data_IF_225610985530
#
_entry.id   IF_225610985530
#
_cell.length_a   1.000
_cell.length_b   1.000
_cell.length_c   1.000
_cell.angle_alpha   90.00
_cell.angle_beta   90.00
_cell.angle_gamma   90.00
#
_symmetry.space_group_name_H-M   'P 1'
#
loop_
_entity.id
_entity.type
_entity.pdbx_description
1 polymer ?
#
# COMPACT_ATOMS: atom_id res chain seq x y z
N UNK A 1 -47.22 -28.07 43.33
CA UNK A 1 -47.50 -27.00 44.30
C UNK A 1 -47.21 -26.04 42.81
N UNK A 2 -48.16 -25.28 43.22
CA UNK A 2 -48.28 -23.96 42.22
C UNK A 2 -46.75 -23.55 41.30
N UNK A 3 -47.01 -22.89 39.96
CA UNK A 3 -48.54 -22.56 39.36
C UNK A 3 -47.70 -21.41 37.90
N UNK A 4 -48.42 -21.40 37.19
CA UNK A 4 -48.49 -20.80 35.74
C UNK A 4 -46.86 -19.99 35.04
N UNK A 5 -47.13 -20.07 33.99
CA UNK A 5 -47.38 -19.59 32.45
C UNK A 5 -47.24 -18.11 32.28
N UNK A 6 -47.09 -18.09 31.24
CA UNK A 6 -45.96 -16.37 30.65
C UNK A 6 -47.49 -15.70 30.08
N UNK A 7 -47.11 -14.21 29.69
CA UNK A 7 -48.12 -13.21 29.18
C UNK A 7 -47.40 -12.41 28.66
N UNK A 8 -46.75 -11.82 27.37
CA UNK A 8 -48.34 -11.41 26.56
C UNK A 8 -48.06 -9.98 26.86
N UNK A 9 -47.61 -9.20 25.93
CA UNK A 9 -48.41 -7.83 25.26
C UNK A 9 -47.35 -7.00 24.50
N UNK A 10 -47.41 -6.70 23.36
CA UNK A 10 -48.34 -6.03 22.49
C UNK A 10 -48.68 -4.76 22.52
N UNK A 11 -48.02 -3.80 21.84
CA UNK A 11 -48.71 -2.77 21.52
C UNK A 11 -47.71 -1.81 20.41
N UNK A 12 -48.25 -1.81 19.16
CA UNK A 12 -48.65 -0.88 18.47
C UNK A 12 -48.54 0.27 18.03
N UNK A 13 -48.61 0.85 16.47
CA UNK A 13 -49.06 2.55 16.17
C UNK A 13 -48.42 3.62 16.23
N UNK A 14 -47.98 4.20 15.51
CA UNK A 14 -48.62 4.86 14.39
C UNK A 14 -48.30 6.52 14.24
N UNK A 15 -48.54 7.10 13.36
CA UNK A 15 -48.07 8.80 12.44
C UNK A 15 -47.50 9.78 13.57
N UNK A 16 -47.33 10.59 13.26
CA UNK A 16 -47.56 11.51 12.00
C UNK A 16 -46.30 12.82 11.62
N UNK A 17 -46.61 13.26 10.48
CA UNK A 17 -45.70 14.51 10.04
C UNK A 17 -45.52 15.72 10.99
N UNK A 18 -44.61 16.58 10.37
CA UNK A 18 -45.04 17.84 10.33
C UNK A 18 -43.54 18.44 9.55
N UNK A 19 -43.30 18.67 7.99
CA UNK A 19 -44.03 19.74 7.02
C UNK A 19 -43.77 21.31 7.61
N UNK A 20 -42.26 21.95 7.37
CA UNK A 20 -41.81 23.13 7.03
C UNK A 20 -41.49 23.56 5.69
N UNK A 21 -42.49 24.66 5.71
CA UNK A 21 -42.53 25.59 4.30
C UNK A 21 -41.63 26.60 4.27
N UNK A 22 -41.02 26.83 2.92
CA UNK A 22 -41.09 28.25 2.47
C UNK A 22 -39.41 29.16 2.70
N UNK A 23 -39.12 30.07 2.09
CA UNK A 23 -39.28 30.41 0.97
C UNK A 23 -38.82 30.72 -0.05
N UNK A 24 -38.87 30.44 -1.77
CA UNK A 24 -37.56 30.54 -2.67
C UNK A 24 -37.15 32.16 -2.88
N UNK A 25 -35.41 32.20 -3.07
CA UNK A 25 -35.08 33.46 -3.72
C UNK A 25 -34.96 33.31 -4.92
N UNK A 26 -36.09 34.24 -5.93
CA UNK A 26 -35.66 34.13 -7.41
C UNK A 26 -34.88 35.32 -7.61
N UNK A 27 -33.41 34.73 -8.09
CA UNK A 27 -32.84 36.19 -8.96
C UNK A 27 -32.50 35.18 -10.29
N UNK A 28 -33.02 36.24 -10.96
CA UNK A 28 -32.89 36.19 -12.43
C UNK A 28 -30.89 35.56 -13.41
N UNK A 29 -31.21 35.08 -14.20
CA UNK A 29 -29.84 34.54 -15.32
C UNK A 29 -29.38 36.26 -15.97
N UNK A 30 -28.44 35.90 -15.80
CA UNK A 30 -27.94 37.07 -16.69
C UNK A 30 -27.98 36.70 -18.36
N UNK A 31 -28.55 37.68 -18.78
CA UNK A 31 -28.66 37.82 -20.37
C UNK A 31 -27.15 37.99 -20.93
N UNK A 32 -27.13 37.03 -21.98
CA UNK A 32 -25.55 37.42 -23.06
C UNK A 32 -25.74 38.30 -23.91
N UNK A 33 -24.71 39.16 -23.47
CA UNK A 33 -24.44 40.44 -24.94
C UNK A 33 -23.52 41.00 -24.26
N UNK A 34 -22.49 40.99 -24.62
CA UNK A 34 -21.16 41.74 -25.24
C UNK A 34 -20.07 41.00 -26.00
N UNK A 35 -20.22 41.35 -27.40
CA UNK A 35 -19.24 41.38 -28.35
C UNK A 35 -17.74 41.49 -28.39
N UNK A 36 -17.38 40.82 -28.73
CA UNK A 36 -15.48 41.24 -28.51
C UNK A 36 -14.94 42.61 -29.08
N UNK A 37 -14.14 43.18 -28.74
CA UNK A 37 -13.36 44.15 -29.22
C UNK A 37 -12.46 44.37 -29.62
N UNK A 38 -12.64 44.29 -31.28
CA UNK A 38 -11.40 43.94 -32.27
C UNK A 38 -10.33 45.20 -32.22
N UNK A 39 -9.09 44.21 -31.98
CA UNK A 39 -7.83 45.28 -32.33
C UNK A 39 -7.23 44.89 -33.63
N UNK A 40 -7.02 45.86 -34.25
CA UNK A 40 -6.41 45.55 -35.59
C UNK A 40 -4.80 45.47 -35.65
N UNK A 41 -4.19 44.76 -36.62
CA UNK A 41 -2.88 44.75 -36.65
C UNK A 41 -2.13 45.74 -37.52
N UNK A 42 -1.37 46.96 -36.38
CA UNK A 42 -0.80 47.52 -37.28
C UNK A 42 0.72 47.56 -37.41
N UNK A 43 1.66 47.24 -38.88
CA UNK A 43 2.63 46.56 -39.16
C UNK A 43 4.03 47.01 -38.76
N UNK A 44 4.56 46.63 -38.25
CA UNK A 44 6.42 46.92 -37.88
C UNK A 44 7.00 45.84 -39.32
N UNK A 45 7.48 47.41 -40.36
CA UNK A 45 8.00 46.65 -41.53
C UNK A 45 9.60 46.60 -41.14
N UNK A 46 10.36 45.19 -41.59
CA UNK A 46 11.80 45.42 -41.11
C UNK A 46 12.49 44.93 -42.71
N UNK A 47 13.15 45.63 -43.52
CA UNK A 47 13.74 45.96 -44.65
C UNK A 47 15.44 44.96 -44.29
N UNK A 48 15.46 43.90 -45.64
CA UNK A 48 16.77 43.33 -45.33
C UNK A 48 17.73 43.83 -45.65
N UNK A 49 18.76 43.56 -45.08
CA UNK A 49 20.48 44.57 -45.56
C UNK A 49 21.48 42.75 -45.81
N UNK A 50 21.92 43.27 -47.08
CA UNK A 50 22.69 42.26 -48.22
C UNK A 50 23.66 41.66 -46.86
N UNK A 51 24.17 40.36 -46.79
CA UNK A 51 25.27 39.92 -46.01
C UNK A 51 26.62 39.27 -47.71
N UNK A 52 27.97 40.40 -47.05
CA UNK A 52 28.84 39.19 -47.82
C UNK A 52 29.84 38.83 -47.32
N UNK A 53 30.73 38.11 -47.42
CA UNK A 53 31.49 37.09 -45.85
C UNK A 53 32.82 37.71 -46.05
N UNK A 54 33.64 37.81 -45.19
CA UNK A 54 35.06 37.83 -44.78
C UNK A 54 35.52 36.23 -44.14
N UNK A 55 36.33 35.18 -44.89
CA UNK A 55 36.68 34.23 -44.19
C UNK A 55 38.02 34.62 -43.79
N UNK A 56 38.22 34.59 -42.25
CA UNK A 56 38.75 33.83 -41.36
C UNK A 56 39.08 32.75 -41.05
N UNK A 57 39.72 31.45 -41.47
CA UNK A 57 40.24 30.07 -40.82
C UNK A 57 40.99 30.18 -39.33
N UNK A 58 40.21 30.41 -38.62
CA UNK A 58 40.90 29.28 -37.12
C UNK A 58 40.46 28.30 -36.99
N UNK A 59 41.19 27.26 -36.80
CA UNK A 59 40.24 25.93 -37.05
C UNK A 59 40.56 25.94 -35.09
N UNK A 60 39.46 25.59 -34.34
CA UNK A 60 39.41 24.81 -32.89
C UNK A 60 40.23 23.59 -33.39
N UNK A 61 40.87 23.45 -32.70
CA UNK A 61 41.60 21.49 -32.38
C UNK A 61 40.22 21.58 -31.70
N UNK A 62 39.37 20.77 -32.05
CA UNK A 62 37.99 19.60 -31.50
C UNK A 62 38.95 18.95 -30.20
N UNK A 63 38.60 19.14 -29.00
CA UNK A 63 38.47 18.59 -28.14
C UNK A 63 38.15 16.78 -28.06
N UNK A 64 39.42 16.10 -28.29
CA UNK A 64 39.47 14.84 -27.72
C UNK A 64 38.96 14.14 -26.78
N UNK A 65 37.50 13.61 -27.51
CA UNK A 65 36.28 13.03 -26.43
C UNK A 65 36.95 11.89 -25.81
N UNK A 66 37.55 12.16 -24.65
CA UNK A 66 38.32 11.02 -23.51
C UNK A 66 36.77 10.09 -23.84
N UNK A 67 37.07 9.10 -23.60
CA UNK A 67 35.80 8.01 -23.75
C UNK A 67 35.26 7.89 -21.95
N UNK A 68 33.94 8.53 -21.82
CA UNK A 68 33.32 8.14 -20.79
C UNK A 68 33.00 6.74 -20.44
N UNK A 69 33.95 6.65 -19.31
CA UNK A 69 34.11 5.49 -18.81
C UNK A 69 32.23 5.21 -18.16
N UNK A 70 31.66 3.59 -18.95
CA UNK A 70 29.85 3.99 -18.15
C UNK A 70 30.36 3.77 -16.92
N UNK A 71 30.16 4.67 -15.70
CA UNK A 71 30.15 4.97 -14.71
C UNK A 71 28.77 3.34 -14.02
N UNK A 72 29.63 2.50 -13.69
CA UNK A 72 28.34 0.87 -13.55
C UNK A 72 27.67 1.51 -12.43
N UNK A 73 26.38 1.65 -12.71
CA UNK A 73 25.54 1.64 -12.51
C UNK A 73 25.88 0.93 -10.67
N UNK A 74 25.77 1.26 -9.52
CA UNK A 74 25.87 0.65 -8.70
C UNK A 74 24.92 -0.58 -8.34
N UNK A 75 25.72 -1.72 -7.94
CA UNK A 75 25.61 -3.06 -7.86
C UNK A 75 24.17 -3.42 -7.09
N UNK A 76 22.73 -3.92 -7.30
CA UNK A 76 21.70 -3.88 -6.30
C UNK A 76 22.13 -4.39 -5.15
N UNK A 77 21.78 -4.14 -4.06
CA UNK A 77 22.21 -4.59 -2.68
C UNK A 77 21.82 -6.09 -2.65
N UNK A 78 22.61 -6.77 -2.00
CA UNK A 78 22.25 -8.32 -1.96
C UNK A 78 21.64 -8.92 -0.54
N UNK A 79 20.23 -8.76 -0.49
CA UNK A 79 19.52 -9.07 0.69
C UNK A 79 20.63 -10.99 1.47
N UNK A 80 20.41 -10.70 2.76
CA UNK A 80 21.52 -11.35 3.32
C UNK A 80 22.76 -12.18 2.84
N UNK A 81 23.75 -11.24 2.30
CA UNK A 81 24.90 -11.62 1.97
C UNK A 81 25.53 -12.16 2.94
N UNK A 82 26.44 -13.52 2.91
CA UNK A 82 27.05 -14.26 4.38
C UNK A 82 28.21 -13.54 4.31
N UNK A 83 28.83 -12.55 3.36
CA UNK A 83 30.12 -12.24 3.21
C UNK A 83 29.84 -10.30 4.25
N UNK A 84 28.74 -10.03 4.40
CA UNK A 84 28.72 -8.96 4.85
C UNK A 84 29.02 -9.07 6.27
N UNK A 85 29.72 -8.11 6.90
CA UNK A 85 29.93 -7.14 8.39
C UNK A 85 28.79 -8.03 9.52
N UNK A 86 29.51 -8.33 10.40
CA UNK A 86 28.58 -8.93 11.42
C UNK A 86 27.87 -7.47 11.89
N UNK A 87 26.52 -7.69 11.85
CA UNK A 87 25.48 -6.48 12.15
C UNK A 87 25.81 -5.88 13.93
N UNK A 88 25.73 -4.75 13.88
CA UNK A 88 25.83 -4.41 15.02
C UNK A 88 24.97 -4.70 16.50
N UNK A 89 25.23 -4.97 17.62
CA UNK A 89 24.46 -5.41 18.97
C UNK A 89 23.35 -4.86 18.90
N UNK A 90 22.99 -3.56 18.31
CA UNK A 90 21.49 -2.70 18.31
C UNK A 90 21.04 -2.16 17.02
N UNK A 91 20.39 -2.03 16.56
CA UNK A 91 19.67 -0.88 15.83
C UNK A 91 18.39 -0.35 15.81
N UNK A 92 18.14 0.84 14.90
CA UNK A 92 16.91 1.11 15.19
C UNK A 92 16.79 1.85 14.08
N UNK A 93 15.47 1.82 13.25
CA UNK A 93 15.41 2.33 11.83
C UNK A 93 14.14 3.75 12.21
N UNK A 94 14.13 4.86 12.30
CA UNK A 94 13.24 6.37 12.56
C UNK A 94 12.36 6.28 11.58
N UNK A 95 11.30 6.69 11.62
CA UNK A 95 9.99 7.25 10.60
C UNK A 95 9.24 6.18 9.95
N UNK A 96 9.41 4.71 9.95
CA UNK A 96 8.72 3.30 10.08
C UNK A 96 7.42 3.85 10.98
N UNK A 97 6.21 4.09 10.77
CA UNK A 97 4.88 4.35 10.70
C UNK A 97 3.79 3.29 10.69
N UNK A 98 2.98 2.82 11.66
CA UNK A 98 1.96 1.48 12.08
C UNK A 98 0.91 2.16 11.68
N UNK A 99 -0.51 1.88 10.80
CA UNK A 99 -1.80 1.83 11.13
C UNK A 99 -2.02 0.41 11.52
N UNK A 100 -3.42 0.53 12.17
CA UNK A 100 -4.45 -0.50 12.30
C UNK A 100 -4.34 -0.95 11.12
N UNK A 101 -4.87 -2.44 11.27
CA UNK A 101 -5.85 -3.15 10.08
C UNK A 101 -7.07 -2.68 10.14
N UNK A 102 -7.89 -2.49 8.73
CA UNK A 102 -8.84 -2.44 8.62
C UNK A 102 -10.10 -3.44 8.99
N UNK A 103 -9.79 -4.95 8.79
CA UNK A 103 -10.36 -6.05 8.89
C UNK A 103 -9.65 -7.46 9.53
N UNK A 104 -10.36 -8.24 10.15
CA UNK A 104 -9.66 -8.98 11.33
C UNK A 104 -8.83 -10.17 10.00
N UNK A 105 -8.38 -10.18 8.93
CA UNK A 105 -7.15 -10.83 8.43
C UNK A 105 -6.91 -10.43 7.40
N UNK A 106 -6.69 -8.79 7.57
CA UNK A 106 -5.77 -8.02 6.62
C UNK A 106 -4.26 -7.60 7.38
N UNK A 107 -4.11 -7.80 7.80
CA UNK A 107 -2.29 -7.51 8.75
C UNK A 107 -1.45 -7.59 7.53
N UNK A 108 -1.34 -8.71 5.95
CA UNK A 108 -0.48 -8.61 5.26
C UNK A 108 -0.48 -7.44 4.60
N UNK A 109 -1.57 -6.85 4.07
CA UNK A 109 -1.87 -6.33 3.11
C UNK A 109 -1.36 -4.48 4.35
N UNK A 110 -2.14 -4.76 5.53
CA UNK A 110 -1.53 -3.25 6.20
C UNK A 110 -0.26 -2.97 6.46
N UNK A 111 0.69 -4.06 6.87
CA UNK A 111 2.40 -4.55 6.66
C UNK A 111 2.80 -3.91 5.69
N UNK A 112 2.17 -4.33 4.50
CA UNK A 112 2.72 -4.23 3.00
C UNK A 112 2.40 -2.86 2.72
N UNK A 113 1.18 -2.10 3.10
CA UNK A 113 1.36 -0.56 3.51
C UNK A 113 2.02 0.07 3.70
N UNK A 114 2.36 -0.06 5.06
CA UNK A 114 2.41 0.89 6.07
C UNK A 114 4.26 0.76 5.66
N UNK A 115 4.81 -0.98 5.19
CA UNK A 115 6.52 -1.04 5.04
C UNK A 115 6.35 -0.04 3.34
N UNK A 116 5.54 0.14 2.93
CA UNK A 116 5.92 0.44 1.78
C UNK A 116 5.01 2.26 1.81
N UNK A 117 4.94 2.94 2.76
CA UNK A 117 5.08 4.30 2.90
C UNK A 117 6.64 4.78 3.14
N UNK A 118 7.07 3.80 4.20
CA UNK A 118 8.50 3.92 4.13
C UNK A 118 9.39 4.06 3.33
N UNK A 119 9.16 3.59 2.06
CA UNK A 119 9.63 3.84 1.14
C UNK A 119 9.18 4.96 0.01
N UNK A 120 8.26 5.74 0.40
CA UNK A 120 7.54 6.95 -0.03
C UNK A 120 6.52 6.55 -1.32
N UNK A 121 6.29 5.02 -1.08
CA UNK A 121 5.28 4.39 -2.25
C UNK A 121 3.71 4.71 -1.27
N UNK A 122 3.18 5.15 -2.19
CA UNK A 122 1.32 5.00 -1.19
C UNK A 122 1.03 3.76 -2.06
N UNK A 123 0.66 3.14 -1.06
CA UNK A 123 -0.48 1.62 -0.96
C UNK A 123 -1.26 1.87 -0.02
N UNK A 124 -2.87 1.33 -0.66
CA UNK A 124 -4.04 1.40 0.45
C UNK A 124 -4.38 -0.20 0.67
N UNK A 125 -4.20 -0.43 2.17
CA UNK A 125 -4.60 -1.82 2.72
C UNK A 125 -5.82 -2.24 1.59
N UNK A 126 -6.65 -1.86 1.70
CA UNK A 126 -7.87 -2.36 0.84
C UNK A 126 -8.12 -2.34 -0.56
N UNK A 127 -7.01 -1.47 -1.17
CA UNK A 127 -6.95 -1.73 -2.73
C UNK A 127 -5.62 -3.17 -3.16
N UNK A 128 -4.71 -2.80 -2.48
CA UNK A 128 -3.57 -3.92 -2.38
C UNK A 128 -4.46 -5.52 -1.92
N UNK A 129 -4.98 -5.51 -0.78
CA UNK A 129 -6.07 -6.57 -0.31
C UNK A 129 -6.56 -6.76 -1.70
N UNK A 130 -7.24 -6.16 -2.39
CA UNK A 130 -8.16 -6.52 -3.54
C UNK A 130 -7.62 -7.32 -4.85
N UNK A 131 -6.47 -6.85 -4.89
CA UNK A 131 -5.44 -6.82 -6.21
C UNK A 131 -4.47 -8.34 -5.76
N UNK A 132 -4.07 -9.10 -4.32
CA UNK A 132 -4.16 -10.19 -3.71
C UNK A 132 -4.72 -11.27 -4.89
N UNK A 133 -4.19 -12.74 -5.08
CA UNK A 133 -4.57 -13.64 -5.71
C UNK A 133 -5.19 -14.33 -4.34
N UNK A 134 -6.21 -15.21 -4.98
CA UNK A 134 -7.24 -16.08 -3.95
C UNK A 134 -6.91 -17.33 -4.14
N UNK A 135 -6.51 -17.99 -3.55
CA UNK A 135 -6.08 -19.35 -3.50
C UNK A 135 -6.09 -19.87 -2.26
N UNK A 136 -6.58 -21.55 -2.34
CA UNK A 136 -6.45 -22.39 -1.26
C UNK A 136 -4.67 -22.54 -0.48
N UNK A 137 -4.23 -22.62 -1.34
CA UNK A 137 -2.69 -22.36 -0.47
C UNK A 137 -2.17 -20.77 -0.16
N UNK A 138 -1.77 -20.88 0.96
CA UNK A 138 -1.13 -19.42 1.23
C UNK A 138 -0.09 -18.86 0.84
N UNK A 139 0.81 -19.89 0.47
CA UNK A 139 1.92 -19.11 -0.77
C UNK A 139 1.70 -19.23 -2.15
N UNK A 140 0.52 -19.19 -2.31
CA UNK A 140 0.11 -18.58 -3.75
C UNK A 140 -1.27 -17.73 -3.90
N UNK A 141 -1.78 -17.53 -2.45
CA UNK A 141 -2.80 -16.10 -2.69
C UNK A 141 -3.13 -15.76 -0.98
N UNK A 142 -4.23 -15.20 -0.82
CA UNK A 142 -4.95 -14.93 0.38
C UNK A 142 -6.42 -16.67 0.46
N UNK A 143 -6.37 -17.21 1.58
CA UNK A 143 -7.50 -18.08 1.83
C UNK A 143 -8.23 -17.77 2.67
N UNK A 144 -9.45 -17.70 2.34
CA UNK A 144 -10.50 -18.14 2.65
C UNK A 144 -10.82 -16.00 2.61
N UNK A 145 -11.27 -15.83 4.08
CA UNK A 145 -12.38 -14.19 3.89
C UNK A 145 -12.12 -13.33 4.92
N UNK A 146 -11.51 -12.02 4.42
CA UNK A 146 -10.81 -11.26 4.97
C UNK A 146 -11.63 -10.60 5.93
N UNK A 147 -13.04 -10.96 6.67
CA UNK A 147 -13.43 -10.53 7.67
C UNK A 147 -13.62 -11.95 8.63
N UNK A 148 -12.75 -12.56 8.35
CA UNK A 148 -13.27 -13.97 9.29
C UNK A 148 -12.62 -13.91 10.46
N UNK A 149 -13.01 -15.57 11.22
CA UNK A 149 -12.36 -15.25 12.64
C UNK A 149 -11.23 -15.72 12.67
N UNK A 150 -10.43 -14.84 13.41
CA UNK A 150 -8.75 -14.55 13.57
C UNK A 150 -8.07 -16.17 13.89
N UNK A 151 -7.45 -16.94 14.05
CA UNK A 151 -6.86 -17.94 14.85
C UNK A 151 -7.23 -19.37 14.03
N UNK A 152 -7.45 -19.12 13.01
CA UNK A 152 -7.81 -20.63 12.31
C UNK A 152 -7.41 -20.65 11.26
N UNK A 153 -6.83 -22.03 10.57
CA UNK A 153 -5.90 -22.56 9.31
C UNK A 153 -6.47 -22.78 8.76
N UNK A 154 -5.91 -23.10 7.49
CA UNK A 154 -6.62 -23.45 6.37
C UNK A 154 -7.50 -25.32 5.98
N UNK A 155 -8.50 -24.93 5.47
CA UNK A 155 -8.75 -24.61 4.34
C UNK A 155 -9.93 -23.56 5.25
N UNK A 156 -9.89 -22.95 6.53
CA UNK A 156 -10.83 -22.13 7.02
C UNK A 156 -10.19 -20.79 6.97
N UNK A 157 -10.87 -19.03 6.95
CA UNK A 157 -10.31 -17.96 6.97
C UNK A 157 -8.44 -18.26 7.75
N UNK A 158 -7.83 -17.70 7.11
CA UNK A 158 -6.25 -17.70 7.44
C UNK A 158 -5.69 -16.13 7.20
N UNK A 159 -5.18 -16.33 5.98
CA UNK A 159 -4.54 -15.43 5.45
C UNK A 159 -3.17 -15.58 4.08
N UNK A 160 -2.49 -15.38 3.97
CA UNK A 160 -1.49 -15.03 2.93
C UNK A 160 -0.07 -15.19 3.76
N UNK A 161 0.57 -15.87 2.90
CA UNK A 161 2.10 -16.13 3.24
C UNK A 161 3.28 -14.66 2.60
N UNK A 162 4.45 -15.06 2.30
CA UNK A 162 4.43 -13.50 2.05
C UNK A 162 5.26 -13.10 -0.11
N UNK A 163 5.34 -14.39 -0.15
CA UNK A 163 5.56 -14.48 -1.34
C UNK A 163 4.52 -13.31 -2.47
N UNK A 164 2.86 -13.90 -2.40
CA UNK A 164 1.98 -13.24 -3.38
C UNK A 164 2.00 -11.69 -2.78
N UNK A 165 2.24 -11.13 -1.54
CA UNK A 165 2.43 -10.03 -1.08
C UNK A 165 4.23 -9.21 -1.55
N UNK A 166 4.50 -10.05 -1.85
CA UNK A 166 6.20 -9.25 -2.24
C UNK A 166 5.55 -9.58 -3.78
N UNK A 167 5.43 -10.17 -4.69
CA UNK A 167 5.13 -10.24 -5.99
C UNK A 167 3.96 -8.85 -6.26
N UNK A 168 3.10 -8.97 -5.47
CA UNK A 168 1.89 -7.60 -5.32
C UNK A 168 2.91 -6.31 -5.32
N UNK A 169 4.00 -6.09 -4.13
CA UNK A 169 4.53 -5.28 -4.10
C UNK A 169 5.82 -4.77 -5.03
N UNK A 170 6.05 -5.27 -5.67
CA UNK A 170 6.72 -5.50 -6.99
C UNK A 170 6.21 -4.65 -8.10
N UNK A 171 4.93 -5.06 -8.08
CA UNK A 171 4.04 -4.49 -9.09
C UNK A 171 3.75 -2.79 -8.84
N UNK A 172 3.86 -2.57 -7.40
CA UNK A 172 3.81 -1.24 -6.86
C UNK A 172 5.35 -0.33 -7.27
N UNK A 173 5.96 -0.93 -7.62
CA UNK A 173 7.20 -0.57 -7.70
C UNK A 173 8.36 -0.40 -6.82
N UNK A 174 8.32 -1.29 -5.73
CA UNK A 174 8.86 -1.70 -4.30
C UNK A 174 10.11 -2.67 -5.43
N UNK A 175 11.19 -2.71 -4.59
CA UNK A 175 12.54 -3.96 -4.77
C UNK A 175 12.11 -4.87 -3.35
N UNK A 176 11.06 -5.63 -3.67
CA UNK A 176 10.30 -6.55 -3.01
C UNK A 176 10.60 -7.93 -2.97
N UNK A 177 11.18 -8.52 -1.47
CA UNK A 177 11.33 -10.18 -1.81
C UNK A 177 10.89 -10.55 -0.53
N UNK A 178 10.72 -12.12 -0.83
CA UNK A 178 9.93 -12.96 0.05
C UNK A 178 10.75 -13.85 0.65
N UNK A 179 10.83 -14.30 1.76
CA UNK A 179 12.14 -14.79 2.06
C UNK A 179 11.32 -16.08 3.29
N UNK A 180 11.89 -17.44 3.10
CA UNK A 180 11.84 -18.46 3.84
C UNK A 180 12.88 -19.23 4.41
N UNK A 181 12.68 -19.54 5.61
CA UNK A 181 14.33 -19.92 6.87
C UNK A 181 15.77 -18.59 6.76
N UNK A 182 15.07 -17.39 6.50
CA UNK A 182 15.44 -16.06 6.86
C UNK A 182 16.37 -16.09 8.53
N UNK A 183 17.65 -16.23 8.96
CA UNK A 183 18.30 -16.26 9.41
C UNK A 183 18.32 -15.17 10.40
N UNK A 184 18.21 -14.70 11.65
CA UNK A 184 18.36 -13.57 12.74
C UNK A 184 19.26 -12.56 12.66
N UNK A 185 19.99 -13.11 11.88
CA UNK A 185 21.49 -12.27 11.42
C UNK A 185 21.45 -11.71 10.05
N UNK A 186 20.17 -12.44 9.47
CA UNK A 186 20.19 -11.09 8.13
C UNK A 186 18.86 -10.55 8.46
N UNK A 187 18.01 -10.29 9.26
CA UNK A 187 17.12 -9.73 9.92
C UNK A 187 18.38 -8.53 10.51
N UNK A 188 18.90 -8.63 11.38
CA UNK A 188 19.78 -7.60 11.80
C UNK A 188 20.75 -6.79 11.22
N UNK A 189 21.08 -7.49 10.01
CA UNK A 189 21.78 -6.84 8.78
C UNK A 189 20.49 -5.63 8.19
N UNK A 190 19.68 -6.50 8.00
CA UNK A 190 18.55 -5.13 6.75
C UNK A 190 18.05 -4.25 7.81
N UNK A 191 18.39 -4.22 9.62
CA UNK A 191 17.26 -3.53 10.06
C UNK A 191 18.41 -2.27 10.76
N UNK A 192 19.62 -3.11 10.64
CA UNK A 192 21.31 -2.24 10.24
C UNK A 192 21.60 -1.29 9.39
N UNK A 193 21.40 -1.73 8.41
CA UNK A 193 21.35 -0.75 7.18
C UNK A 193 19.96 -0.11 6.53
N UNK A 194 18.88 0.02 7.57
CA UNK A 194 17.68 1.07 7.39
C UNK A 194 16.57 0.61 6.80
N UNK A 195 16.36 -0.89 6.91
CA UNK A 195 15.53 -1.14 5.92
C UNK A 195 14.70 -2.20 6.84
N UNK A 196 13.40 -2.01 6.80
CA UNK A 196 12.40 -2.65 8.00
C UNK A 196 12.00 -3.72 7.22
N UNK A 197 11.44 -4.32 8.06
CA UNK A 197 11.30 -5.82 7.23
C UNK A 197 9.83 -6.54 8.03
N UNK A 198 8.63 -7.16 6.87
CA UNK A 198 7.63 -7.74 7.31
C UNK A 198 8.30 -9.13 7.79
N UNK A 199 7.30 -9.48 9.46
CA UNK A 199 7.60 -10.70 9.57
C UNK A 199 6.39 -11.36 9.76
N UNK A 200 6.31 -12.81 9.48
CA UNK A 200 5.29 -13.76 9.90
C UNK A 200 5.12 -14.07 11.17
N UNK A 201 4.52 -13.60 11.99
CA UNK A 201 4.86 -14.59 13.84
C UNK A 201 3.07 -15.20 14.09
N UNK A 202 3.44 -15.89 15.09
CA UNK A 202 2.38 -15.98 16.11
C UNK A 202 1.82 -15.29 17.29
N UNK A 203 0.29 -14.31 16.10
CA UNK A 203 -0.16 -13.57 17.81
C UNK A 203 1.08 -12.61 18.14
N UNK A 204 0.92 -11.82 19.16
CA UNK A 204 1.75 -11.26 19.82
C UNK A 204 3.41 -11.92 20.25
N UNK A 205 3.81 -12.35 19.58
CA UNK A 205 5.36 -13.52 19.57
C UNK A 205 5.37 -14.37 20.61
N UNK A 206 3.67 -14.87 20.70
CA UNK A 206 3.55 -15.84 21.22
C UNK A 206 4.46 -17.42 20.57
N UNK A 207 4.28 -18.53 21.42
CA UNK A 207 4.59 -19.55 20.93
C UNK A 207 4.13 -20.38 20.39
N UNK A 208 4.54 -20.50 18.80
CA UNK A 208 3.41 -21.09 18.35
C UNK A 208 3.47 -22.87 17.72
N UNK A 209 2.79 -23.73 17.05
CA UNK A 209 3.40 -24.81 16.82
C UNK A 209 2.91 -24.96 15.22
N UNK A 210 4.37 -25.16 14.77
CA UNK A 210 3.96 -25.16 12.63
C UNK A 210 3.02 -26.33 12.43
N UNK A 211 2.06 -26.79 11.25
CA UNK A 211 1.36 -27.23 10.84
C UNK A 211 1.68 -27.63 9.79
N UNK A 212 2.02 -28.67 9.08
CA UNK A 212 2.03 -28.88 7.69
C UNK A 212 0.70 -29.13 6.79
N UNK A 213 0.44 -28.60 6.16
CA UNK A 213 -0.67 -28.16 5.25
C UNK A 213 -0.29 -28.53 3.89
N UNK A 214 -1.04 -29.29 3.10
CA UNK A 214 -1.10 -29.86 1.94
C UNK A 214 -2.44 -29.09 1.22
N UNK A 215 -2.54 -28.03 0.16
CA UNK A 215 -3.35 -27.45 -0.63
C UNK A 215 -3.95 -28.60 -1.57
N UNK A 216 -5.66 -28.42 -1.89
CA UNK A 216 -5.50 -29.05 -2.91
C UNK A 216 -4.71 -28.96 -4.30
N UNK A 217 -3.87 -27.83 -4.68
CA UNK A 217 -2.87 -28.08 -5.66
C UNK A 217 -2.10 -28.95 -5.54
N UNK A 218 -1.53 -29.76 -4.17
CA UNK A 218 -1.04 -30.40 -3.91
C UNK A 218 0.83 -30.55 -3.50
N UNK A 219 0.78 -28.88 -3.01
CA UNK A 219 2.24 -28.46 -2.61
C UNK A 219 1.31 -28.33 -1.24
N UNK A 220 3.25 -28.51 -0.64
CA UNK A 220 3.08 -28.75 0.89
C UNK A 220 3.33 -27.47 1.34
N UNK A 221 2.75 -26.83 2.58
CA UNK A 221 3.51 -25.22 3.50
C UNK A 221 3.09 -25.40 4.58
N UNK A 222 3.59 -24.76 5.56
CA UNK A 222 3.94 -24.49 6.99
C UNK A 222 2.74 -23.61 7.43
N UNK A 223 1.70 -23.37 7.86
CA UNK A 223 0.55 -23.05 8.37
C UNK A 223 1.10 -22.73 10.16
N UNK A 224 0.43 -21.74 10.67
CA UNK A 224 0.54 -21.87 12.04
C UNK A 224 -1.18 -21.17 12.49
N UNK A 225 -2.14 -21.66 13.53
CA UNK A 225 -2.83 -20.68 14.23
C UNK A 225 -2.15 -19.51 15.02
N UNK A 226 -3.31 -18.24 14.36
CA UNK A 226 -3.25 -17.31 14.86
C UNK A 226 -1.68 -16.35 14.19
N UNK A 227 -1.86 -17.03 13.01
CA UNK A 227 -0.28 -16.49 12.05
C UNK A 227 -0.43 -14.53 12.14
N UNK A 228 0.08 -13.79 11.73
CA UNK A 228 0.26 -12.48 12.20
C UNK A 228 1.24 -11.67 11.65
N UNK A 229 1.10 -10.50 11.26
CA UNK A 229 2.76 -10.35 10.24
C UNK A 229 2.85 -8.57 11.53
N UNK A 230 3.78 -8.63 11.48
CA UNK A 230 4.43 -7.39 12.28
C UNK A 230 5.82 -6.65 11.29
N UNK A 231 6.00 -5.56 11.57
CA UNK A 231 7.03 -4.79 11.03
C UNK A 231 7.99 -4.72 12.00
N UNK A 232 9.37 -5.49 11.81
CA UNK A 232 10.40 -5.19 12.35
C UNK A 232 11.27 -3.69 11.79
N UNK A 233 11.54 -2.91 12.86
CA UNK A 233 12.26 -1.84 13.05
C UNK A 233 13.56 -1.62 13.44
N UNK A 234 13.48 -1.95 14.68
CA UNK A 234 15.01 -2.01 15.76
C UNK A 234 15.29 -3.78 16.32
N UNK A 235 16.16 -3.58 16.85
CA UNK A 235 16.66 -4.30 18.06
C UNK A 235 17.62 -4.20 18.90
N UNK A 236 17.67 -4.72 20.07
CA UNK A 236 19.18 -4.68 21.21
C UNK A 236 19.57 -5.82 21.43
N UNK A 237 20.09 -5.88 22.24
CA UNK A 237 21.07 -7.16 22.80
C UNK A 237 20.01 -8.57 23.57
N UNK A 238 18.61 -7.89 23.48
CA UNK A 238 17.97 -8.80 24.16
C UNK A 238 16.40 -8.67 23.34
N UNK A 239 16.18 -7.55 22.68
CA UNK A 239 14.80 -7.43 22.61
C UNK A 239 14.72 -7.07 20.92
N UNK A 240 13.67 -6.99 20.71
CA UNK A 240 13.31 -6.70 19.18
C UNK A 240 12.07 -5.42 19.63
N UNK A 241 11.65 -4.72 18.68
CA UNK A 241 11.15 -3.71 18.47
C UNK A 241 10.23 -4.14 17.38
N UNK A 242 9.01 -4.33 17.26
CA UNK A 242 7.80 -4.17 16.02
C UNK A 242 6.92 -3.59 16.24
N UNK A 243 6.15 -3.17 14.76
CA UNK A 243 4.96 -2.52 15.25
C UNK A 243 4.28 -3.50 14.34
N UNK A 244 2.77 -3.06 15.32
CA UNK A 244 1.86 -4.37 15.55
C UNK A 244 0.94 -3.97 14.36
N UNK A 245 0.47 -4.70 12.95
CA UNK A 245 -0.77 -4.21 12.24
C UNK A 245 -2.02 -4.24 12.72
N UNK A 246 -2.50 -5.08 13.91
CA UNK A 246 -3.31 -4.82 14.23
C UNK A 246 -4.01 -3.52 15.43
N UNK A 247 -3.07 -2.93 15.75
CA UNK A 247 -3.09 -2.46 16.61
C UNK A 247 -2.60 -0.73 16.57
N UNK A 248 -1.53 -0.99 15.85
CA UNK A 248 -0.43 0.15 15.42
C UNK A 248 0.88 0.37 16.17
N UNK A 249 0.86 0.02 17.53
CA UNK A 249 1.66 -0.21 18.17
C UNK A 249 2.75 -0.31 18.32
N UNK A 250 3.76 0.47 18.88
CA UNK A 250 5.37 -0.52 19.22
C UNK A 250 4.74 -1.15 20.04
N UNK A 251 5.64 -2.72 19.75
CA UNK A 251 5.91 -3.60 20.75
C UNK A 251 7.60 -4.16 21.03
N UNK A 252 7.56 -4.45 22.09
CA UNK A 252 8.85 -4.92 22.53
C UNK A 252 8.44 -6.51 22.98
N UNK A 253 9.53 -7.35 22.26
CA UNK A 253 9.53 -8.88 22.40
C UNK A 253 10.85 -9.22 22.91
N UNK A 254 11.55 -10.21 23.66
CA UNK A 254 12.86 -10.60 23.71
C UNK A 254 12.63 -11.36 22.48
N UNK A 255 14.43 -11.33 22.25
CA UNK A 255 14.95 -12.32 20.98
C UNK A 255 14.33 -13.60 20.71
N UNK A 256 14.32 -14.47 21.94
CA UNK A 256 13.80 -15.84 22.45
C UNK A 256 12.70 -16.07 22.54
N UNK A 257 11.32 -15.08 22.70
CA UNK A 257 9.73 -15.38 22.03
C UNK A 257 9.77 -15.27 20.86
N UNK A 258 10.36 -14.21 20.39
CA UNK A 258 10.12 -13.86 18.94
C UNK A 258 10.80 -14.74 18.33
N UNK A 259 12.13 -15.18 18.50
CA UNK A 259 12.43 -16.24 17.43
C UNK A 259 11.61 -17.80 17.19
N UNK A 260 11.10 -17.97 18.86
CA UNK A 260 10.14 -19.43 18.96
C UNK A 260 9.39 -19.44 17.81
N UNK A 261 8.68 -17.95 18.17
CA UNK A 261 7.21 -17.15 17.23
C UNK A 261 7.34 -17.59 16.13
N UNK A 262 8.32 -16.56 14.97
CA UNK A 262 8.57 -16.96 13.91
C UNK A 262 9.37 -17.78 13.57
N UNK A 263 9.65 -19.42 14.07
CA UNK A 263 10.09 -20.40 13.70
C UNK A 263 9.24 -21.30 13.18
N UNK A 264 7.89 -21.16 13.49
CA UNK A 264 6.68 -21.65 13.85
C UNK A 264 6.35 -21.47 12.36
N UNK A 265 6.46 -20.15 11.59
CA UNK A 265 6.34 -20.03 9.99
C UNK A 265 7.22 -19.88 9.54
N UNK A 266 8.22 -20.81 9.47
CA UNK A 266 9.15 -20.95 8.96
C UNK A 266 10.41 -19.56 8.30
N UNK A 267 10.46 -19.20 9.64
CA UNK A 267 11.05 -17.56 9.77
C UNK A 267 10.75 -16.92 8.52
N UNK A 268 9.40 -16.63 8.00
CA UNK A 268 9.17 -16.20 7.17
C UNK A 268 9.31 -14.64 6.93
N UNK A 269 9.74 -14.05 5.95
CA UNK A 269 9.93 -12.67 6.50
C UNK A 269 9.66 -11.56 4.63
N UNK A 270 9.25 -10.46 4.95
CA UNK A 270 9.55 -9.74 3.52
C UNK A 270 10.17 -8.47 3.84
N UNK A 271 11.43 -8.53 2.53
CA UNK A 271 11.97 -7.36 2.80
C UNK A 271 11.88 -6.27 1.54
N UNK A 272 12.07 -5.24 2.05
CA UNK A 272 12.04 -4.22 0.79
C UNK A 272 13.67 -3.42 0.19
N UNK A 273 14.08 -3.33 -0.50
CA UNK A 273 15.61 -2.54 -0.19
C UNK A 273 15.74 -1.35 -0.97
N UNK A 274 14.50 -0.97 -1.89
CA UNK A 274 14.20 0.73 -2.22
C UNK A 274 12.74 0.14 -3.21
N UNK A 275 12.68 1.62 -3.63
CA UNK A 275 11.33 1.85 -4.14
C UNK A 275 12.39 2.47 -5.97
N UNK A 276 11.77 1.60 -7.30
CA UNK A 276 11.81 2.54 -8.33
C UNK A 276 10.72 3.51 -8.80
N UNK A 277 10.75 4.80 -8.61
CA UNK A 277 10.00 6.10 -7.92
C UNK A 277 9.39 5.82 -10.03
N UNK A 278 10.29 5.43 -11.14
CA UNK A 278 9.71 5.68 -12.16
C UNK A 278 8.71 4.70 -12.80
N UNK A 279 7.97 3.62 -11.75
CA UNK A 279 7.54 2.67 -12.04
C UNK A 279 5.86 3.03 -10.35
N UNK A 280 6.32 3.27 -9.81
CA UNK A 280 5.55 3.53 -9.21
C UNK A 280 4.18 4.46 -9.47
N UNK A 281 4.52 5.90 -10.40
CA UNK A 281 4.17 6.73 -11.62
C UNK A 281 3.26 6.07 -12.40
N UNK A 282 3.25 4.62 -12.83
CA UNK A 282 2.66 3.98 -14.24
C UNK A 282 1.39 3.13 -13.43
N UNK A 283 1.47 2.66 -12.34
CA UNK A 283 0.17 1.60 -12.05
C UNK A 283 -1.10 2.25 -11.17
N UNK A 284 -1.37 3.37 -12.13
CA UNK A 284 -2.75 3.69 -12.34
C UNK A 284 -3.65 2.41 -12.04
N UNK A 285 -4.25 2.31 -10.89
CA UNK A 285 -5.14 0.90 -10.76
C UNK A 285 -6.06 0.52 -12.19
N UNK A 286 -6.22 -0.64 -12.88
CA UNK A 286 -6.82 -1.01 -13.70
C UNK A 286 -8.10 -1.61 -13.69
N UNK A 287 -8.72 -1.50 -12.57
CA UNK A 287 -9.84 -2.34 -12.17
C UNK A 287 -10.97 -0.92 -13.13
N UNK A 288 -12.02 -1.21 -13.38
CA UNK A 288 -13.13 -0.86 -13.67
C UNK A 288 -14.31 0.22 -12.46
N UNK A 289 -13.97 -0.72 -11.48
CA UNK A 289 -14.78 -0.49 -10.16
C UNK A 289 -14.23 -0.89 -8.93
N UNK A 290 -13.98 0.00 -7.87
CA UNK A 290 -13.58 -0.32 -6.49
C UNK A 290 -15.08 -0.58 -5.30
N UNK A 291 -14.69 -1.28 -4.70
CA UNK A 291 -15.44 -1.29 -3.50
C UNK A 291 -15.00 -0.49 -2.75
N UNK A 292 -15.41 0.91 -2.01
CA UNK A 292 -14.87 1.44 -1.01
C UNK A 292 -14.48 0.29 0.32
N UNK A 293 -13.50 0.85 1.11
CA UNK A 293 -13.00 -0.54 2.35
C UNK A 293 -12.92 0.56 3.38
N UNK A 294 -13.15 0.13 4.41
CA UNK A 294 -12.89 0.44 5.92
C UNK A 294 -11.76 1.45 5.87
N UNK A 295 -11.33 2.77 6.55
CA UNK A 295 -10.37 3.24 6.36
C UNK A 295 -9.77 3.78 4.83
N UNK A 296 -10.42 3.89 3.90
CA UNK A 296 -9.95 4.70 2.86
C UNK A 296 -11.30 6.05 2.83
N UNK A 297 -10.38 6.81 1.86
CA UNK A 297 -10.40 8.23 2.14
C UNK A 297 -10.70 8.81 0.17
N UNK A 298 -11.76 9.20 0.10
CA UNK A 298 -11.28 9.93 -1.44
C UNK A 298 -10.33 10.38 -2.05
N UNK A 299 -9.34 10.85 -1.02
CA UNK A 299 -7.89 11.55 -1.40
C UNK A 299 -6.95 10.50 -1.57
N UNK A 300 -7.13 9.71 -0.15
CA UNK A 300 -6.26 8.43 -0.22
C UNK A 300 -6.43 7.18 -1.33
N UNK A 301 -7.47 7.35 -1.98
CA UNK A 301 -8.00 6.19 -3.29
C UNK A 301 -7.19 7.25 -4.49
N UNK A 302 -7.74 8.98 -4.88
CA UNK A 302 -7.58 9.34 -5.65
C UNK A 302 -5.52 9.11 -5.47
N UNK A 303 -4.94 9.48 -4.68
CA UNK A 303 -3.52 9.35 -4.55
C UNK A 303 -3.26 8.47 -5.32
N UNK A 304 -3.37 6.98 -4.42
CA UNK A 304 -3.35 5.55 -4.62
C UNK A 304 -3.63 5.34 -6.06
N UNK A 305 -4.61 5.66 -6.84
CA UNK A 305 -4.80 5.51 -8.01
C UNK A 305 -3.71 6.35 -8.86
N UNK A 306 -2.79 7.58 -8.60
CA UNK A 306 -2.43 8.35 -9.41
C UNK A 306 -3.41 9.21 -9.93
N UNK A 307 -5.05 9.52 -9.82
CA UNK A 307 -5.59 11.02 -10.07
C UNK A 307 -6.21 12.01 -9.18
N UNK A 308 -6.78 13.01 -9.87
CA UNK A 308 -6.95 14.11 -9.00
C UNK A 308 -8.39 13.66 -7.88
N UNK A 309 -7.99 13.78 -7.02
CA UNK A 309 -9.72 13.62 -6.20
C UNK A 309 -10.80 13.58 -6.24
N UNK A 310 -10.45 15.26 -7.02
CA UNK A 310 -11.72 16.19 -7.77
C UNK A 310 -12.26 15.84 -8.83
N UNK A 311 -11.80 14.90 -9.98
CA UNK A 311 -11.20 13.88 -10.94
C UNK A 311 -12.49 12.73 -10.55
N UNK A 312 -11.85 12.38 -9.30
CA UNK A 312 -12.59 10.60 -8.95
C UNK A 312 -13.95 11.10 -8.42
N UNK A 313 -14.05 12.21 -7.32
CA UNK A 313 -15.23 12.80 -7.07
C UNK A 313 -16.23 13.29 -8.34
N UNK A 314 -15.72 13.42 -9.28
CA UNK A 314 -16.98 13.93 -10.42
C UNK A 314 -17.64 12.94 -11.06
N UNK A 315 -16.59 11.72 -11.27
CA UNK A 315 -16.63 10.32 -12.36
C UNK A 315 -17.32 9.74 -11.21
N UNK A 316 -17.81 10.03 -10.03
CA UNK A 316 -18.54 9.01 -9.06
C UNK A 316 -19.65 9.80 -8.47
N UNK A 317 -19.95 11.03 -9.22
CA UNK A 317 -21.15 12.04 -8.88
C UNK A 317 -21.05 12.66 -6.85
N UNK A 318 -19.47 12.06 -6.47
CA UNK A 318 -19.85 12.70 -5.16
C UNK A 318 -19.36 14.27 -5.21
N UNK A 319 -20.57 14.10 -4.21
CA UNK A 319 -20.45 15.93 -3.34
C UNK A 319 -19.69 16.61 -2.16
N UNK A 320 -19.61 17.28 -2.04
CA UNK A 320 -19.31 18.20 -0.52
C UNK A 320 -20.65 17.68 0.65
N UNK A 321 -19.58 16.92 1.88
CA UNK A 321 -18.53 16.88 1.98
C UNK A 321 -17.74 15.87 1.45
N UNK A 322 -17.74 15.49 0.18
CA UNK A 322 -16.60 14.88 -0.32
C UNK A 322 -16.82 13.04 0.56
N UNK A 323 -17.74 12.82 1.17
CA UNK A 323 -16.99 11.15 1.90
C UNK A 323 -17.49 10.20 1.29
N UNK A 324 -16.79 9.66 1.42
CA UNK A 324 -17.31 8.03 0.92
C UNK A 324 -17.25 6.91 2.18
N UNK A 325 -17.94 6.08 1.59
CA UNK A 325 -18.05 4.90 3.06
C UNK A 325 -18.15 3.23 3.03
N UNK A 326 -17.60 2.65 3.40
CA UNK A 326 -17.59 1.14 3.27
C UNK A 326 -18.44 0.20 2.15
N UNK A 327 -18.37 0.04 1.62
CA UNK A 327 -19.58 -1.12 0.96
C UNK A 327 -19.79 0.39 -0.43
N UNK A 328 -19.73 0.94 -0.59
CA UNK A 328 -20.02 2.18 -1.96
C UNK A 328 -18.72 1.55 -3.05
N UNK A 329 -19.54 1.71 -3.93
CA UNK A 329 -18.97 1.13 -5.23
C UNK A 329 -18.46 2.21 -6.28
N UNK A 330 -17.11 2.43 -6.15
CA UNK A 330 -16.67 3.51 -7.03
C UNK A 330 -15.85 2.97 -8.63
N UNK A 331 -16.29 3.95 -9.28
CA UNK A 331 -15.47 4.35 -10.83
C UNK A 331 -14.28 4.64 -10.77
N UNK A 332 -13.33 3.73 -10.83
CA UNK A 332 -11.78 3.99 -10.82
C UNK A 332 -10.99 4.72 -12.08
N UNK A 333 -11.45 3.90 -13.47
CA UNK A 333 -11.34 4.68 -14.41
C UNK A 333 -11.76 6.54 -14.55
N UNK A 334 -10.74 7.33 -14.32
CA UNK A 334 -10.72 8.55 -14.96
C UNK A 334 -9.68 7.81 -16.89
N UNK A 335 -10.42 7.89 -17.68
CA UNK A 335 -9.61 7.63 -19.33
C UNK A 335 -8.78 9.19 -18.87
N UNK A 336 -7.32 8.62 -18.85
CA UNK A 336 -6.55 9.89 -18.80
C UNK A 336 -6.07 10.62 -20.27
N UNK A 337 -6.96 11.33 -20.48
CA UNK A 337 -7.26 12.39 -21.33
C UNK A 337 -6.46 13.30 -21.15
N UNK A 338 -5.04 12.83 -21.60
CA UNK A 338 -4.00 13.45 -21.44
C UNK A 338 -4.16 14.04 -23.09
N UNK A 339 -4.52 15.40 -23.73
CA UNK A 339 -4.73 16.09 -24.71
C UNK A 339 -2.86 15.92 -25.53
#
# INVERSE_FOLDING_TARGET
MMKRLPMICAMLSLLMLLAGCSPAMSTSPPDPTQDPATLTPDEMIITPSPFSPASSTMQPELPTETPLQPTATPAKPVVCDPNAPEPPTRATIEGVVGQPQAYSLSCEARSAADLAAYWDVAILEGVFFSQLPKADNPDEGFVGFISGAWGEIPPKSYGVHAQPVADLMVMYGLEAEAHKEMTFRCLQSEIAAGRPVIVWIVGHAWAGLPVPYVAPDGIETIVAPYEHTMILFGYDANNVHLIDAYTSKIETHSIASFLVSWTALDNMALTVIGADASVASQMAYTGDYYEVQYGDSLLGLANAWAVPWDSLAALNGIVHPFSIYPGQVLKSDVSTGVP
#
